data_IF_422705744789
#
_entry.id   IF_422705744789
#
_cell.length_a   1.000
_cell.length_b   1.000
_cell.length_c   1.000
_cell.angle_alpha   90.00
_cell.angle_beta   90.00
_cell.angle_gamma   90.00
#
_symmetry.space_group_name_H-M   'P 1'
#
loop_
_entity.id
_entity.type
_entity.pdbx_description
1 polymer ?
#
# COMPACT_ATOMS: atom_id res chain seq x y z
N UNK A 1 -35.07 65.71 -45.49
CA UNK A 1 -35.70 65.40 -44.61
C UNK A 1 -35.16 64.40 -44.14
N UNK A 2 -33.56 64.23 -43.43
CA UNK A 2 -32.83 63.30 -43.30
C UNK A 2 -32.95 63.19 -41.44
N UNK A 3 -33.59 61.57 -41.72
CA UNK A 3 -33.29 61.34 -40.41
C UNK A 3 -32.55 60.16 -39.99
N UNK A 4 -31.34 60.34 -39.11
CA UNK A 4 -30.23 58.97 -38.75
C UNK A 4 -30.55 58.51 -37.44
N UNK A 5 -29.98 57.47 -37.64
CA UNK A 5 -30.54 56.46 -36.76
C UNK A 5 -28.81 56.16 -35.49
N UNK A 6 -28.61 56.66 -34.88
CA UNK A 6 -27.34 55.79 -34.54
C UNK A 6 -27.07 54.62 -33.86
N UNK A 7 -26.01 53.58 -34.48
CA UNK A 7 -26.15 52.45 -33.94
C UNK A 7 -25.71 52.14 -33.10
N UNK A 8 -26.28 51.18 -31.84
CA UNK A 8 -26.03 51.05 -30.70
C UNK A 8 -24.96 49.90 -31.16
N UNK A 9 -23.59 49.73 -31.14
CA UNK A 9 -22.59 48.71 -30.69
C UNK A 9 -22.87 48.13 -29.63
N UNK A 10 -23.17 46.41 -29.83
CA UNK A 10 -23.36 46.20 -28.17
C UNK A 10 -22.13 45.22 -28.36
N UNK A 11 -21.29 45.21 -27.50
CA UNK A 11 -20.03 44.83 -27.32
C UNK A 11 -20.34 43.41 -25.97
N UNK A 12 -20.56 42.47 -26.77
CA UNK A 12 -20.93 41.16 -26.04
C UNK A 12 -19.36 40.87 -25.08
N UNK A 13 -19.00 41.28 -24.20
CA UNK A 13 -18.11 40.70 -23.20
C UNK A 13 -17.91 39.66 -22.71
N UNK A 14 -17.39 38.41 -23.73
CA UNK A 14 -17.53 36.93 -23.07
C UNK A 14 -16.38 37.11 -22.29
N UNK A 15 -17.20 36.79 -21.06
CA UNK A 15 -16.45 36.60 -19.65
C UNK A 15 -16.52 34.75 -19.92
N UNK A 16 -15.10 34.44 -19.87
CA UNK A 16 -14.59 33.06 -20.25
C UNK A 16 -14.21 32.72 -19.00
N UNK A 17 -15.30 31.88 -18.00
CA UNK A 17 -14.70 31.17 -17.08
C UNK A 17 -14.07 30.10 -16.92
N UNK A 18 -12.70 30.03 -16.83
CA UNK A 18 -11.94 29.31 -17.31
C UNK A 18 -11.66 28.26 -15.79
N UNK A 19 -12.81 27.24 -15.84
CA UNK A 19 -12.77 26.07 -14.33
C UNK A 19 -11.44 25.62 -15.00
N UNK A 20 -10.93 26.04 -14.02
CA UNK A 20 -9.89 25.27 -13.86
C UNK A 20 -9.56 23.79 -13.12
N UNK A 21 -10.00 22.90 -13.92
CA UNK A 21 -10.20 21.56 -12.89
C UNK A 21 -8.62 21.04 -12.69
N UNK A 22 -8.36 21.38 -11.66
CA UNK A 22 -7.49 21.30 -10.63
C UNK A 22 -7.84 19.66 -10.42
N UNK A 23 -6.63 19.07 -12.05
CA UNK A 23 -6.57 17.50 -12.12
C UNK A 23 -5.53 17.36 -10.40
N UNK A 24 -6.15 16.90 -9.36
CA UNK A 24 -5.46 16.14 -8.48
C UNK A 24 -4.76 15.06 -8.92
N UNK A 25 -3.83 15.43 -9.09
CA UNK A 25 -2.68 14.24 -9.41
C UNK A 25 -2.66 13.36 -8.37
N UNK A 26 -3.15 12.34 -9.08
CA UNK A 26 -3.52 11.19 -7.98
C UNK A 26 -2.09 10.94 -7.62
N UNK A 27 -1.11 10.59 -6.61
CA UNK A 27 0.22 10.23 -6.10
C UNK A 27 0.05 8.55 -6.57
N UNK A 28 0.29 8.24 -7.74
CA UNK A 28 0.78 7.03 -8.19
C UNK A 28 1.35 5.86 -7.33
N UNK A 29 0.61 5.68 -6.25
CA UNK A 29 1.19 4.60 -5.19
C UNK A 29 2.09 3.16 -5.86
N UNK A 30 2.95 3.24 -5.99
CA UNK A 30 4.36 2.42 -6.42
C UNK A 30 4.10 1.07 -4.94
N UNK A 31 3.09 0.40 -5.67
CA UNK A 31 2.61 -0.97 -4.70
C UNK A 31 3.69 -2.06 -4.34
N UNK A 32 4.90 -2.35 -5.73
CA UNK A 32 5.85 -3.13 -5.71
C UNK A 32 6.91 -2.71 -4.83
N UNK A 33 7.58 -3.36 -4.18
CA UNK A 33 9.10 -3.07 -3.33
C UNK A 33 8.76 -4.31 -2.07
N UNK A 34 10.17 -3.71 -1.42
CA UNK A 34 9.69 -4.98 0.27
C UNK A 34 9.04 -3.92 1.38
N UNK A 35 8.24 -4.83 2.39
CA UNK A 35 8.23 -3.77 3.02
C UNK A 35 7.86 -4.81 4.45
N UNK A 36 8.45 -4.43 5.70
CA UNK A 36 9.40 -4.64 6.51
C UNK A 36 9.14 -3.87 8.22
N UNK A 37 8.49 -5.35 9.09
CA UNK A 37 8.45 -5.13 10.27
C UNK A 37 9.48 -6.01 11.02
N UNK A 38 10.16 -6.76 10.30
CA UNK A 38 11.28 -7.67 10.50
C UNK A 38 11.96 -6.90 11.88
N UNK A 39 12.41 -7.48 12.72
CA UNK A 39 13.25 -6.93 13.87
C UNK A 39 14.03 -7.86 14.56
N UNK A 40 14.83 -8.37 14.95
CA UNK A 40 15.50 -9.17 16.05
C UNK A 40 15.27 -8.42 17.70
N UNK A 41 14.71 -9.74 18.11
CA UNK A 41 13.96 -9.10 19.65
C UNK A 41 15.53 -9.91 20.51
N UNK A 42 16.29 -9.14 21.22
CA UNK A 42 17.65 -9.19 22.44
C UNK A 42 17.44 -9.61 23.33
N UNK A 43 16.53 -9.48 23.85
CA UNK A 43 15.99 -10.13 25.47
C UNK A 43 15.46 -11.41 24.96
N UNK A 44 14.51 -11.18 23.68
CA UNK A 44 13.82 -13.28 24.08
C UNK A 44 15.27 -13.71 22.94
N UNK A 45 15.88 -13.21 22.59
CA UNK A 45 16.76 -14.18 21.48
C UNK A 45 15.97 -14.79 19.75
N UNK A 46 14.96 -14.01 19.41
CA UNK A 46 14.38 -14.17 18.57
C UNK A 46 13.86 -13.53 17.71
N UNK A 47 13.03 -13.74 16.96
CA UNK A 47 12.88 -12.94 15.19
C UNK A 47 11.50 -12.71 15.84
N UNK A 48 10.57 -11.41 15.03
CA UNK A 48 9.06 -11.11 15.45
C UNK A 48 8.87 -10.18 14.20
N UNK A 49 7.94 -9.99 13.67
CA UNK A 49 7.34 -8.66 12.64
C UNK A 49 7.30 -9.39 11.52
N UNK A 50 6.73 -8.71 10.21
CA UNK A 50 6.40 -9.50 9.28
C UNK A 50 7.52 -8.73 8.08
N UNK A 51 7.52 -9.64 7.11
CA UNK A 51 8.22 -8.83 5.75
C UNK A 51 7.22 -9.58 4.82
N UNK A 52 6.88 -8.47 3.77
CA UNK A 52 5.99 -8.84 2.24
C UNK A 52 6.30 -8.30 1.12
N UNK A 53 7.29 -8.82 -0.05
CA UNK A 53 8.02 -8.22 -0.82
C UNK A 53 7.08 -8.48 -1.89
N UNK A 54 6.55 -7.51 -2.65
CA UNK A 54 5.58 -7.00 -3.69
C UNK A 54 5.89 -7.25 -4.96
N UNK A 55 5.58 -8.30 -5.77
CA UNK A 55 6.19 -7.74 -7.25
C UNK A 55 5.02 -7.63 -8.55
N UNK A 56 5.06 -6.92 -9.41
CA UNK A 56 3.75 -6.96 -10.37
C UNK A 56 3.47 -7.96 -11.33
N UNK A 57 2.57 -8.76 -11.54
CA UNK A 57 2.29 -9.79 -12.45
C UNK A 57 1.85 -9.14 -13.22
N UNK A 58 1.74 -10.29 -14.54
CA UNK A 58 0.23 -9.88 -15.83
C UNK A 58 -0.76 -9.63 -15.37
N UNK A 59 -1.56 -10.10 -14.17
CA UNK A 59 -2.96 -9.91 -13.93
C UNK A 59 -2.71 -9.10 -12.40
N UNK A 60 -1.99 -8.62 -11.64
CA UNK A 60 -1.79 -8.29 -10.53
C UNK A 60 -0.59 -7.90 -10.03
N UNK A 61 -1.08 -7.92 -8.79
CA UNK A 61 0.20 -8.29 -7.83
C UNK A 61 0.61 -9.32 -7.03
N UNK A 62 1.93 -9.93 -7.21
CA UNK A 62 1.63 -11.05 -5.94
C UNK A 62 3.07 -10.71 -4.88
N UNK A 63 2.74 -11.55 -3.69
CA UNK A 63 3.44 -11.03 -2.73
C UNK A 63 4.35 -12.18 -1.87
N UNK A 64 5.71 -12.34 -1.63
CA UNK A 64 6.75 -13.37 -0.82
C UNK A 64 6.20 -12.72 0.70
N UNK A 65 5.55 -13.48 1.48
CA UNK A 65 5.02 -13.24 2.75
C UNK A 65 6.15 -13.89 3.81
N UNK A 66 6.64 -13.22 4.64
CA UNK A 66 7.12 -14.08 5.66
C UNK A 66 6.73 -13.31 7.07
N UNK A 67 6.13 -15.02 7.83
CA UNK A 67 5.83 -13.76 9.56
C UNK A 67 7.09 -14.58 10.52
N UNK A 68 7.76 -13.58 11.19
CA UNK A 68 8.46 -14.52 12.62
C UNK A 68 7.15 -14.17 13.90
N UNK A 69 7.31 -15.03 14.71
CA UNK A 69 6.40 -15.14 15.72
C UNK A 69 7.33 -16.12 17.04
N UNK A 70 8.41 -15.62 17.37
CA UNK A 70 9.61 -16.05 18.08
C UNK A 70 10.51 -17.37 17.05
N UNK A 71 9.68 -17.96 15.65
CA UNK A 71 10.34 -18.44 14.85
C UNK A 71 9.70 -17.52 13.66
N UNK A 72 10.65 -18.19 12.38
CA UNK A 72 10.42 -17.92 11.26
C UNK A 72 9.81 -18.67 10.20
N UNK A 73 8.61 -18.45 9.69
CA UNK A 73 7.87 -19.21 8.79
C UNK A 73 8.64 -19.42 7.15
N UNK A 74 8.00 -20.17 6.83
CA UNK A 74 8.47 -19.92 5.05
C UNK A 74 8.23 -19.61 4.75
N UNK A 75 8.18 -19.30 3.23
CA UNK A 75 7.87 -17.85 2.61
C UNK A 75 6.56 -18.27 1.53
N UNK A 76 5.75 -17.48 2.01
CA UNK A 76 4.50 -17.70 1.32
C UNK A 76 4.11 -16.82 0.41
N UNK A 77 3.42 -17.40 -1.22
CA UNK A 77 2.67 -16.42 -1.96
C UNK A 77 1.65 -16.33 -1.61
N UNK A 78 1.32 -15.08 -1.58
CA UNK A 78 -0.13 -14.23 -1.69
C UNK A 78 -0.40 -13.82 -2.63
N UNK A 79 -1.74 -13.75 -3.44
CA UNK A 79 -2.05 -12.82 -4.00
C UNK A 79 -2.57 -11.61 -3.64
N UNK A 80 -1.93 -10.22 -4.07
CA UNK A 80 -2.09 -8.96 -3.42
C UNK A 80 -3.27 -8.42 -3.95
N UNK A 81 -4.21 -7.97 -3.78
CA UNK A 81 -5.54 -7.13 -4.43
C UNK A 81 -5.42 -5.11 -4.08
N UNK A 82 -4.74 -5.11 -5.16
CA UNK A 82 -5.08 -3.16 -4.25
C UNK A 82 -6.78 -2.78 -4.55
N UNK A 83 -7.28 -2.53 -3.65
CA UNK A 83 -8.57 -1.45 -3.88
C UNK A 83 -8.64 -0.34 -3.87
N UNK A 84 -9.70 0.34 -3.92
CA UNK A 84 -9.74 1.95 -3.57
C UNK A 84 -9.17 2.34 -2.92
N UNK A 85 -8.64 3.97 -2.49
CA UNK A 85 -8.00 4.87 -1.41
C UNK A 85 -7.15 3.60 -0.53
N UNK A 86 -6.10 3.35 -1.68
CA UNK A 86 -4.86 2.71 -1.37
C UNK A 86 -4.76 1.15 -0.36
N UNK A 87 -6.13 0.52 -0.12
CA UNK A 87 -6.39 -0.35 0.43
C UNK A 87 -5.46 -1.66 -0.81
N UNK A 88 -4.75 -2.39 0.45
CA UNK A 88 -4.43 -3.76 -0.18
C UNK A 88 -5.06 -4.85 0.89
N UNK A 89 -4.95 -5.82 0.31
CA UNK A 89 -5.84 -6.98 0.78
C UNK A 89 -5.46 -8.37 0.30
N UNK A 90 -5.01 -9.40 0.99
CA UNK A 90 -4.76 -10.78 0.77
C UNK A 90 -5.11 -12.11 1.77
N UNK A 91 -5.01 -12.77 1.40
CA UNK A 91 -5.21 -14.36 2.12
C UNK A 91 -3.45 -14.87 2.25
N UNK A 92 -3.77 -15.40 3.75
CA UNK A 92 -2.63 -16.24 4.14
C UNK A 92 -3.09 -17.66 4.05
N UNK A 93 -2.14 -18.57 3.23
CA UNK A 93 -2.43 -19.84 3.56
C UNK A 93 -2.88 -20.72 4.63
N UNK A 94 -3.80 -21.67 3.98
CA UNK A 94 -4.19 -22.39 5.61
C UNK A 94 -2.99 -23.44 5.96
N UNK A 95 -1.78 -23.08 5.13
CA UNK A 95 -1.08 -23.84 5.03
C UNK A 95 0.43 -23.46 6.44
N UNK A 96 0.01 -21.95 7.17
CA UNK A 96 0.67 -21.42 7.76
C UNK A 96 0.31 -22.19 9.12
N UNK A 97 1.68 -22.11 9.54
CA UNK A 97 1.54 -23.12 10.60
C UNK A 97 0.72 -23.20 12.04
N UNK A 98 0.68 -21.57 12.53
CA UNK A 98 0.46 -21.04 13.69
C UNK A 98 -0.98 -21.00 13.63
N UNK A 99 -1.34 -20.33 12.88
CA UNK A 99 -2.87 -19.83 12.52
C UNK A 99 -4.29 -20.77 11.64
N UNK A 100 -3.98 -21.76 10.69
CA UNK A 100 -4.50 -22.11 9.72
C UNK A 100 -4.77 -21.28 8.59
N UNK A 101 -3.83 -20.03 8.40
CA UNK A 101 -4.52 -19.38 7.62
C UNK A 101 -5.04 -17.79 8.12
N UNK A 102 -5.00 -16.84 7.04
CA UNK A 102 -6.05 -15.63 7.93
C UNK A 102 -6.05 -14.73 6.43
N UNK A 103 -6.25 -13.68 6.86
CA UNK A 103 -6.17 -12.34 6.07
C UNK A 103 -5.67 -10.97 6.42
N UNK A 104 -5.15 -10.35 5.48
CA UNK A 104 -4.30 -9.17 6.03
C UNK A 104 -4.92 -7.91 4.95
N UNK A 105 -5.62 -7.15 5.97
CA UNK A 105 -6.19 -5.81 4.50
C UNK A 105 -5.62 -4.36 5.55
N UNK A 106 -5.16 -3.14 4.45
CA UNK A 106 -4.43 -2.54 5.29
C UNK A 106 -4.45 -1.69 4.43
N UNK A 107 -3.62 -0.20 4.50
CA UNK A 107 -3.70 0.86 3.66
C UNK A 107 -2.11 1.09 3.37
N UNK A 108 -1.98 1.32 2.31
CA UNK A 108 -0.61 1.57 1.39
C UNK A 108 0.05 3.08 1.41
N UNK A 109 1.05 3.81 1.57
CA UNK A 109 1.55 4.84 1.57
C UNK A 109 2.77 4.74 1.01
N UNK A 110 3.35 5.92 0.95
CA UNK A 110 4.54 6.13 0.44
C UNK A 110 6.01 5.82 1.34
N UNK A 111 5.17 5.57 2.58
CA UNK A 111 6.45 4.87 3.60
C UNK A 111 6.44 3.82 4.51
N UNK A 112 4.88 2.95 3.80
CA UNK A 112 5.01 1.77 3.82
C UNK A 112 3.46 1.18 4.01
N UNK A 113 3.05 0.35 4.58
CA UNK A 113 1.61 -0.76 4.84
C UNK A 113 1.37 -0.60 6.31
N UNK A 114 0.13 -0.02 6.66
CA UNK A 114 -0.24 -0.11 8.00
C UNK A 114 -1.96 -0.87 7.65
N UNK A 115 -2.04 -2.27 8.54
CA UNK A 115 -2.83 -2.77 8.57
C UNK A 115 -3.04 -3.83 9.52
N UNK A 116 -3.68 -4.95 9.44
CA UNK A 116 -4.35 -6.15 10.60
C UNK A 116 -4.11 -7.28 10.04
N UNK A 117 -3.90 -8.23 10.76
CA UNK A 117 -3.91 -9.65 10.27
C UNK A 117 -5.02 -10.01 11.32
N UNK A 118 -5.77 -10.82 10.06
CA UNK A 118 -7.09 -11.41 10.97
C UNK A 118 -6.63 -13.17 10.63
N UNK A 119 -6.18 -13.76 11.79
CA UNK A 119 -6.23 -15.33 11.98
C UNK A 119 -8.00 -15.78 12.61
N UNK A 120 -7.79 -17.23 12.25
CA UNK A 120 -9.13 -17.86 12.97
C UNK A 120 -8.81 -17.99 14.32
N UNK A 121 -10.31 -17.14 14.89
CA UNK A 121 -9.75 -17.00 16.01
C UNK A 121 -9.18 -16.14 17.09
N UNK A 122 -8.74 -15.26 16.07
CA UNK A 122 -7.16 -13.81 16.85
C UNK A 122 -7.68 -13.17 15.45
N UNK A 123 -7.97 -12.19 16.28
CA UNK A 123 -7.35 -10.39 15.81
C UNK A 123 -6.39 -10.14 16.42
N UNK A 124 -5.37 -9.80 15.44
CA UNK A 124 -4.05 -9.42 15.60
C UNK A 124 -4.30 -7.68 16.02
N UNK A 125 -2.76 -7.05 16.42
CA UNK A 125 -2.64 -5.79 16.62
C UNK A 125 -2.31 -5.13 15.17
N UNK A 126 -2.62 -3.67 14.94
CA UNK A 126 -2.35 -3.34 14.11
C UNK A 126 -0.60 -3.64 13.62
N UNK A 127 -0.34 -3.72 11.97
CA UNK A 127 0.89 -3.55 11.94
C UNK A 127 1.48 -2.64 11.11
N UNK A 128 2.57 -2.09 11.38
CA UNK A 128 3.30 -1.02 10.35
C UNK A 128 4.33 -1.60 9.31
N UNK A 129 4.70 -1.94 8.58
CA UNK A 129 5.40 -2.26 7.49
C UNK A 129 6.20 -1.29 7.18
N UNK A 130 7.15 -1.36 7.36
CA UNK A 130 7.77 -0.22 6.88
C UNK A 130 8.95 -0.23 5.06
N UNK A 131 8.25 0.50 3.91
CA UNK A 131 9.24 0.65 2.72
C UNK A 131 10.61 0.55 2.51
N UNK A 132 11.23 -0.26 2.03
CA UNK A 132 12.88 -0.38 2.44
C UNK A 132 13.55 -1.26 1.89
N UNK A 133 14.59 -1.80 2.38
CA UNK A 133 15.75 -2.88 2.40
C UNK A 133 14.55 -4.32 3.32
N UNK A 134 14.91 -5.61 2.16
CA UNK A 134 15.08 -6.39 3.07
C UNK A 134 15.65 -6.67 4.07
N UNK A 135 14.74 -7.22 5.56
CA UNK A 135 15.67 -7.22 6.53
C UNK A 135 17.16 -8.35 6.41
N UNK A 136 17.02 -8.94 5.35
CA UNK A 136 18.13 -10.14 4.89
C UNK A 136 19.16 -9.73 4.41
N UNK A 137 18.41 -7.75 3.52
CA UNK A 137 19.63 -7.80 2.75
C UNK A 137 20.47 -6.63 4.21
N UNK A 138 20.41 -6.48 5.04
CA UNK A 138 21.12 -6.17 5.81
C UNK A 138 22.27 -7.03 6.81
N UNK A 139 23.93 -6.39 6.34
CA UNK A 139 24.44 -6.87 6.62
C UNK A 139 24.65 -7.47 8.21
N UNK A 140 24.89 -8.42 8.30
CA UNK A 140 24.74 -8.94 9.99
C UNK A 140 26.39 -8.42 10.24
N UNK A 141 26.72 -7.38 11.45
CA UNK A 141 27.84 -7.18 11.85
C UNK A 141 27.96 -8.39 12.74
N UNK A 142 29.43 -9.31 12.02
CA UNK A 142 29.52 -10.21 12.91
C UNK A 142 30.52 -9.31 14.19
N UNK A 143 29.78 -9.51 15.43
CA UNK A 143 30.17 -9.64 16.58
C UNK A 143 31.38 -10.71 16.65
#
# INVERSE_FOLDING_TARGET
MTSRFPGIVLALLGCLLALGTSAHAKSEIWLTGTFSSLRFNTERRDLRGVELKIVPTRTGYQGALQIAEGGLSDIMVVDVQLRRNNTIRFNIPVSYPFYGGGTFEGRVDSKGITGDFTFVGVTGNPERLVRGRSYWDTPRRSR
#
